data_IF_658161302165
#
_entry.id   IF_658161302165
#
_cell.length_a   1.000
_cell.length_b   1.000
_cell.length_c   1.000
_cell.angle_alpha   90.00
_cell.angle_beta   90.00
_cell.angle_gamma   90.00
#
_symmetry.space_group_name_H-M   'P 1'
#
loop_
_entity.id
_entity.type
_entity.pdbx_description
1 polymer ?
#
# COMPACT_ATOMS: atom_id res chain seq x y z
N UNK A 1 63.33 -22.05 -57.22
CA UNK A 1 62.50 -21.12 -56.75
C UNK A 1 60.99 -21.24 -55.88
N UNK A 2 61.12 -21.71 -54.80
CA UNK A 2 59.75 -21.82 -53.57
C UNK A 2 60.36 -21.55 -52.25
N UNK A 3 60.18 -20.83 -51.53
CA UNK A 3 60.64 -20.47 -50.70
C UNK A 3 60.18 -19.48 -49.89
N UNK A 4 59.30 -18.37 -50.93
CA UNK A 4 58.32 -17.19 -50.11
C UNK A 4 57.18 -17.06 -50.14
N UNK A 5 56.05 -18.52 -49.97
CA UNK A 5 54.96 -19.01 -49.98
C UNK A 5 54.32 -19.33 -48.39
N UNK A 6 54.96 -19.38 -47.72
CA UNK A 6 54.84 -19.82 -46.28
C UNK A 6 55.03 -18.76 -44.93
N UNK A 7 55.52 -17.33 -45.55
CA UNK A 7 55.13 -16.41 -44.03
C UNK A 7 54.04 -15.45 -44.32
N UNK A 8 52.96 -15.75 -45.50
CA UNK A 8 51.86 -15.18 -44.99
C UNK A 8 50.91 -15.79 -44.30
N UNK A 9 50.47 -16.94 -44.44
CA UNK A 9 49.56 -17.84 -43.60
C UNK A 9 49.55 -17.60 -42.34
N UNK A 10 50.36 -17.13 -41.59
CA UNK A 10 50.68 -17.35 -40.09
C UNK A 10 50.36 -15.73 -39.44
N UNK A 11 49.49 -14.95 -39.69
CA UNK A 11 49.16 -13.83 -39.49
C UNK A 11 47.67 -13.12 -39.74
N UNK A 12 46.77 -14.41 -40.19
CA UNK A 12 46.17 -14.26 -40.64
C UNK A 12 44.97 -15.06 -39.26
N UNK A 13 45.71 -15.70 -38.34
CA UNK A 13 45.08 -16.78 -37.35
C UNK A 13 44.88 -15.68 -36.07
N UNK A 14 45.66 -14.62 -35.66
CA UNK A 14 45.42 -13.60 -34.42
C UNK A 14 44.24 -12.78 -34.04
N UNK A 15 43.43 -12.64 -35.57
CA UNK A 15 41.77 -11.58 -35.15
C UNK A 15 40.96 -12.35 -34.65
N UNK A 16 40.76 -13.69 -34.20
CA UNK A 16 39.62 -14.55 -33.66
C UNK A 16 39.94 -14.12 -32.34
N UNK A 17 40.56 -13.50 -31.36
CA UNK A 17 39.84 -13.10 -30.42
C UNK A 17 39.00 -12.25 -30.20
N UNK A 18 37.86 -12.77 -30.69
CA UNK A 18 37.04 -11.48 -30.46
C UNK A 18 35.86 -11.93 -29.54
N UNK A 19 35.99 -11.59 -27.91
CA UNK A 19 35.25 -11.97 -26.58
C UNK A 19 34.09 -12.79 -26.88
N UNK A 20 33.84 -13.45 -26.60
CA UNK A 20 32.30 -13.84 -25.71
C UNK A 20 32.20 -13.33 -24.77
N UNK A 21 31.70 -11.56 -25.34
CA UNK A 21 31.10 -11.28 -23.84
C UNK A 21 29.84 -12.26 -24.09
N UNK A 22 29.65 -12.18 -22.87
CA UNK A 22 28.52 -13.15 -22.00
C UNK A 22 27.45 -11.85 -22.28
N UNK A 23 26.45 -12.18 -23.43
CA UNK A 23 25.39 -11.11 -23.11
C UNK A 23 24.92 -11.43 -21.68
N UNK A 24 25.46 -10.08 -20.88
CA UNK A 24 24.82 -9.35 -20.10
C UNK A 24 23.15 -9.79 -20.23
N UNK A 25 22.57 -10.47 -19.40
CA UNK A 25 21.14 -10.83 -19.28
C UNK A 25 20.90 -9.65 -19.08
N UNK A 26 20.95 -8.20 -19.28
CA UNK A 26 19.94 -7.42 -18.41
C UNK A 26 19.21 -8.06 -18.18
N UNK A 27 18.73 -9.07 -16.83
CA UNK A 27 17.74 -8.70 -15.97
C UNK A 27 17.57 -7.58 -16.24
N UNK A 28 16.41 -6.97 -16.74
CA UNK A 28 15.44 -6.10 -16.40
C UNK A 28 15.00 -7.17 -14.89
N UNK A 29 15.19 -7.26 -13.86
CA UNK A 29 14.19 -7.28 -12.66
C UNK A 29 13.33 -6.28 -13.17
N UNK A 30 12.32 -6.69 -14.07
CA UNK A 30 10.63 -6.06 -13.56
C UNK A 30 10.35 -6.06 -12.49
N UNK A 31 11.07 -5.45 -11.46
CA UNK A 31 10.59 -5.38 -9.73
C UNK A 31 8.88 -5.24 -10.35
N UNK A 32 8.59 -6.44 -10.29
CA UNK A 32 6.70 -6.84 -10.54
C UNK A 32 6.37 -6.13 -9.76
N UNK A 33 5.61 -5.15 -10.29
CA UNK A 33 4.86 -3.72 -9.41
C UNK A 33 3.60 -4.33 -8.84
N UNK A 34 4.23 -3.75 -7.68
CA UNK A 34 2.71 -4.34 -6.52
C UNK A 34 1.16 -3.90 -6.91
N UNK A 35 0.51 -4.70 -7.29
CA UNK A 35 -0.86 -4.54 -7.83
C UNK A 35 -2.07 -4.51 -6.47
N UNK A 36 -2.32 -3.28 -6.22
CA UNK A 36 -3.61 -3.39 -4.98
C UNK A 36 -4.40 -4.26 -5.78
N UNK A 37 -5.00 -5.35 -4.84
CA UNK A 37 -5.72 -6.88 -4.95
C UNK A 37 -7.12 -6.35 -4.34
N UNK A 38 -7.17 -5.89 -3.43
CA UNK A 38 -7.96 -5.45 -2.71
C UNK A 38 -8.02 -4.87 -1.21
N UNK A 39 -9.48 -3.85 -0.98
CA UNK A 39 -9.51 -3.27 0.56
C UNK A 39 -10.25 -4.00 1.09
N UNK A 40 -10.17 -4.61 2.33
CA UNK A 40 -10.83 -5.07 3.48
C UNK A 40 -11.10 -3.80 4.39
N UNK A 41 -12.54 -3.42 4.70
CA UNK A 41 -13.05 -2.42 5.30
C UNK A 41 -13.95 -2.53 6.58
N UNK A 42 -13.30 -2.33 7.54
CA UNK A 42 -13.01 -2.61 9.10
C UNK A 42 -13.82 -1.39 10.00
N UNK A 43 -14.70 -1.98 10.95
CA UNK A 43 -15.53 -0.67 11.49
C UNK A 43 -15.38 -0.79 13.36
N UNK A 44 -15.15 0.13 13.77
CA UNK A 44 -15.51 -0.04 15.02
C UNK A 44 -16.94 0.13 15.46
N UNK A 45 -17.59 -0.96 15.93
CA UNK A 45 -18.60 -0.62 16.07
C UNK A 45 -19.23 -0.31 17.48
N UNK A 46 -20.11 0.88 18.47
CA UNK A 46 -19.87 0.90 19.50
C UNK A 46 -21.21 0.20 20.97
N UNK A 47 -21.85 -0.89 19.77
CA UNK A 47 -22.89 -1.66 20.27
C UNK A 47 -22.34 -2.83 19.89
N UNK A 48 -20.81 -3.39 19.59
CA UNK A 48 -20.40 -4.61 19.26
C UNK A 48 -19.67 -5.00 21.15
N UNK A 49 -20.04 -6.31 20.79
CA UNK A 49 -19.32 -6.76 21.96
C UNK A 49 -17.87 -7.98 20.91
N UNK A 50 -17.54 -7.44 20.39
CA UNK A 50 -16.43 -8.40 19.90
C UNK A 50 -15.15 -7.08 19.84
N UNK A 51 -14.14 -8.13 20.27
CA UNK A 51 -12.81 -7.67 21.28
C UNK A 51 -11.89 -6.84 19.35
N UNK A 52 -12.63 -6.85 18.17
CA UNK A 52 -11.91 -6.54 17.40
C UNK A 52 -12.43 -5.43 16.34
N UNK A 53 -11.89 -4.72 15.59
CA UNK A 53 -12.59 -3.69 14.77
C UNK A 53 -13.66 -5.04 13.56
N UNK A 54 -14.54 -4.92 13.17
CA UNK A 54 -16.01 -5.63 12.33
C UNK A 54 -15.43 -5.49 10.69
N UNK A 55 -15.38 -6.50 10.26
CA UNK A 55 -15.41 -6.61 8.60
C UNK A 55 -16.39 -6.06 8.19
N UNK A 56 -16.72 -4.93 7.95
CA UNK A 56 -17.84 -4.16 6.77
C UNK A 56 -18.24 -4.14 6.06
N UNK A 57 -17.29 -4.42 5.13
CA UNK A 57 -16.88 -4.73 3.42
C UNK A 57 -15.45 -5.18 3.13
N UNK A 58 -15.41 -5.53 2.03
CA UNK A 58 -14.45 -5.88 0.62
C UNK A 58 -14.68 -5.87 -0.70
N UNK A 59 -13.52 -4.96 -1.00
CA UNK A 59 -13.38 -4.34 -2.27
C UNK A 59 -12.45 -4.95 -3.32
N UNK A 60 -12.36 -5.41 -4.17
CA UNK A 60 -11.80 -6.16 -5.25
C UNK A 60 -12.06 -5.44 -6.48
N UNK A 61 -13.21 -4.86 -7.15
CA UNK A 61 -13.28 -4.28 -8.43
C UNK A 61 -11.92 -3.17 -8.99
N UNK A 62 -11.43 -3.47 -9.73
CA UNK A 62 -10.36 -2.88 -10.11
C UNK A 62 -10.47 -1.33 -10.30
N UNK A 63 -11.09 -1.03 -10.39
CA UNK A 63 -12.42 0.37 -10.81
C UNK A 63 -12.51 1.19 -9.64
N UNK A 64 -12.61 0.46 -8.74
CA UNK A 64 -13.53 1.57 -7.48
C UNK A 64 -11.50 1.45 -6.62
N UNK A 65 -11.47 0.27 -6.71
CA UNK A 65 -9.19 0.27 -5.95
C UNK A 65 -8.51 0.88 -6.78
N UNK A 66 -8.80 1.24 -8.00
CA UNK A 66 -7.96 2.91 -8.43
C UNK A 66 -8.11 3.58 -8.30
N UNK A 67 -10.09 4.00 -8.04
CA UNK A 67 -10.36 5.35 -7.81
C UNK A 67 -10.31 5.89 -6.11
N UNK A 68 -10.35 4.45 -5.32
CA UNK A 68 -9.66 4.67 -4.06
C UNK A 68 -8.50 5.49 -3.31
N UNK A 69 -7.26 4.76 -4.41
CA UNK A 69 -5.94 5.48 -4.32
C UNK A 69 -6.32 6.78 -4.81
N UNK A 70 -6.28 7.07 -5.70
CA UNK A 70 -6.04 8.34 -6.52
C UNK A 70 -7.07 9.17 -5.34
N UNK A 71 -7.91 9.00 -4.85
CA UNK A 71 -9.09 9.84 -3.63
C UNK A 71 -7.97 10.42 -2.92
N UNK A 72 -7.31 8.94 -1.93
CA UNK A 72 -6.46 9.31 -0.55
C UNK A 72 -5.54 9.82 -1.31
N UNK A 73 -4.50 9.72 -2.32
CA UNK A 73 -3.60 11.00 -2.63
C UNK A 73 -3.65 12.24 -3.00
N UNK A 74 -5.23 12.11 -3.48
CA UNK A 74 -5.99 13.88 -3.58
C UNK A 74 -6.23 13.99 -2.38
N UNK A 75 -6.02 13.73 -1.42
CA UNK A 75 -6.15 14.29 0.38
C UNK A 75 -5.65 15.03 0.48
N UNK A 76 -6.26 16.33 0.75
CA UNK A 76 -5.42 17.62 1.40
C UNK A 76 -4.29 17.62 1.94
N UNK A 77 -2.71 17.83 1.11
CA UNK A 77 -1.57 17.93 1.98
C UNK A 77 -1.24 18.32 3.01
N UNK A 78 -2.24 19.68 3.78
CA UNK A 78 -1.63 19.92 4.82
C UNK A 78 -2.33 19.10 5.81
N UNK A 79 -1.19 19.03 6.97
CA UNK A 79 -1.35 18.42 8.24
C UNK A 79 -2.70 19.04 8.79
N UNK A 80 -3.39 18.81 9.06
CA UNK A 80 -4.85 18.59 9.97
C UNK A 80 -5.17 18.17 11.37
N UNK A 81 -5.08 18.90 12.08
CA UNK A 81 -6.22 18.94 13.48
C UNK A 81 -7.71 17.84 13.21
N UNK A 82 -7.44 16.89 13.80
CA UNK A 82 -8.62 16.21 13.97
C UNK A 82 -9.45 16.57 14.98
N UNK A 83 -11.03 16.49 15.27
CA UNK A 83 -11.82 16.68 15.93
C UNK A 83 -11.26 16.10 17.64
N UNK A 84 -12.14 16.42 18.52
CA UNK A 84 -11.40 16.02 20.56
C UNK A 84 -12.63 14.00 19.84
N UNK A 85 -12.22 13.64 20.51
CA UNK A 85 -12.86 12.25 21.04
C UNK A 85 -14.51 12.14 20.84
N UNK A 86 -14.83 13.21 21.68
CA UNK A 86 -16.69 13.05 21.99
C UNK A 86 -17.10 13.68 20.36
N UNK A 87 -16.79 14.29 19.47
CA UNK A 87 -17.01 14.92 18.37
C UNK A 87 -16.55 13.65 17.36
N UNK A 88 -15.85 12.86 17.35
CA UNK A 88 -15.60 11.81 16.50
C UNK A 88 -16.87 10.83 16.26
N UNK A 89 -17.35 10.59 15.36
CA UNK A 89 -19.30 9.82 14.96
C UNK A 89 -18.53 8.75 14.98
N UNK A 90 -17.46 7.56 13.54
CA UNK A 90 -16.95 7.12 13.26
C UNK A 90 -15.48 6.79 12.83
N UNK A 91 -15.09 5.74 13.38
CA UNK A 91 -13.54 4.77 13.24
C UNK A 91 -13.43 3.68 12.13
N UNK A 92 -12.83 4.02 11.04
CA UNK A 92 -12.79 2.86 9.99
C UNK A 92 -11.55 1.95 10.08
N UNK A 93 -11.08 1.40 9.32
CA UNK A 93 -9.66 0.55 9.64
C UNK A 93 -9.90 0.28 7.82
N UNK A 94 -8.97 0.63 6.95
CA UNK A 94 -8.88 0.27 5.52
C UNK A 94 -7.72 -0.61 5.28
N UNK A 95 -7.75 -1.65 4.61
CA UNK A 95 -6.63 -2.47 5.26
C UNK A 95 -6.80 -3.08 3.44
N UNK A 96 -5.24 -2.56 2.60
CA UNK A 96 -5.10 -2.59 1.44
C UNK A 96 -3.96 -3.73 0.99
N UNK A 97 -4.62 -4.40 0.52
CA UNK A 97 -3.75 -5.99 0.03
C UNK A 97 -3.28 -5.23 -1.46
N UNK A 98 -2.00 -5.65 -1.27
CA UNK A 98 -1.25 -5.68 -2.86
C UNK A 98 -0.64 -6.86 -3.07
N UNK A 99 -0.62 -7.63 -4.31
CA UNK A 99 -0.31 -8.84 -5.16
C UNK A 99 1.06 -8.44 -5.51
N UNK A 100 1.94 -9.20 -5.76
CA UNK A 100 3.51 -9.25 -6.65
C UNK A 100 3.14 -10.57 -7.26
N UNK A 101 3.61 -10.43 -8.60
CA UNK A 101 3.35 -11.71 -9.49
C UNK A 101 4.22 -12.73 -9.18
N UNK A 102 3.86 -14.34 -8.78
CA UNK A 102 4.97 -14.57 -8.84
C UNK A 102 5.46 -15.12 -7.15
N UNK A 103 5.06 -14.49 -6.29
CA UNK A 103 5.35 -14.48 -4.91
C UNK A 103 4.06 -14.82 -4.60
N UNK A 104 4.43 -15.16 -3.13
CA UNK A 104 3.26 -16.10 -2.03
C UNK A 104 2.87 -14.76 -0.52
N UNK A 105 3.74 -13.83 -0.91
CA UNK A 105 3.72 -12.70 0.22
C UNK A 105 2.90 -11.15 -0.74
N UNK A 106 1.93 -11.29 -0.04
CA UNK A 106 1.48 -9.97 -0.05
C UNK A 106 2.17 -8.42 0.82
N UNK A 107 2.52 -7.65 0.06
CA UNK A 107 1.77 -6.58 1.35
C UNK A 107 0.92 -6.00 1.47
N UNK A 108 0.90 -5.31 2.84
CA UNK A 108 -0.63 -4.80 2.97
C UNK A 108 0.02 -3.19 3.72
N UNK A 109 -0.52 -2.67 3.66
CA UNK A 109 -0.91 -1.00 3.40
C UNK A 109 -1.63 -0.62 4.56
N UNK A 110 -2.08 -0.25 5.69
CA UNK A 110 -3.48 0.46 6.71
C UNK A 110 -3.62 1.66 6.69
N UNK A 111 -4.89 2.19 6.74
CA UNK A 111 -5.21 3.66 6.76
C UNK A 111 -6.62 3.81 7.61
N UNK A 112 -6.58 4.31 8.65
CA UNK A 112 -7.33 5.10 9.38
C UNK A 112 -8.35 5.65 9.40
N UNK A 113 -9.45 5.36 8.79
CA UNK A 113 -10.66 6.71 8.67
C UNK A 113 -11.35 7.35 9.34
N UNK A 114 -11.20 8.41 9.75
CA UNK A 114 -12.74 8.66 10.97
C UNK A 114 -13.43 10.09 9.99
N UNK A 115 -14.60 10.07 10.69
CA UNK A 115 -15.42 11.22 10.31
C UNK A 115 -16.64 11.60 11.84
N UNK A 116 -16.56 13.10 11.44
CA UNK A 116 -17.15 13.77 12.80
C UNK A 116 -18.45 14.03 12.57
N UNK A 117 -19.14 14.61 13.66
CA UNK A 117 -20.88 14.12 13.89
C UNK A 117 -20.92 15.28 12.90
N UNK A 118 -20.55 16.43 11.86
CA UNK A 118 -20.83 17.30 10.76
C UNK A 118 -20.23 16.43 9.37
N UNK A 119 -20.12 15.53 9.46
CA UNK A 119 -19.83 14.57 8.05
C UNK A 119 -18.24 14.89 7.36
N UNK A 120 -17.54 15.41 8.26
CA UNK A 120 -16.21 15.92 8.27
C UNK A 120 -14.94 15.01 7.77
N UNK A 121 -14.07 14.49 7.19
CA UNK A 121 -13.72 13.01 7.08
C UNK A 121 -12.59 13.17 6.68
N UNK A 122 -11.85 12.56 7.24
CA UNK A 122 -10.34 12.60 8.03
C UNK A 122 -9.44 10.99 7.57
N UNK A 123 -8.15 11.04 7.52
CA UNK A 123 -7.42 9.72 6.90
C UNK A 123 -5.93 9.73 7.08
N UNK A 124 -5.69 8.27 7.74
CA UNK A 124 -4.17 8.91 8.11
C UNK A 124 -3.69 7.08 7.66
N UNK A 125 -2.06 7.16 7.05
CA UNK A 125 -1.67 5.98 7.30
C UNK A 125 -1.24 5.45 8.54
N UNK A 126 -1.08 4.22 8.94
CA UNK A 126 -1.03 4.15 10.27
C UNK A 126 -0.25 2.71 10.34
N UNK A 127 0.63 2.06 11.44
CA UNK A 127 1.13 0.51 11.13
C UNK A 127 0.16 0.05 12.17
N UNK A 128 -0.91 -0.76 11.62
CA UNK A 128 -1.18 -1.99 12.84
C UNK A 128 -0.85 -2.75 13.60
N UNK A 129 -1.12 -2.66 14.77
CA UNK A 129 -0.97 -3.60 15.79
C UNK A 129 -1.85 -4.29 16.50
N UNK A 130 -1.11 -5.40 17.86
CA UNK A 130 -1.85 -5.66 18.48
C UNK A 130 -2.83 -4.98 19.60
N UNK A 131 -2.48 -3.48 19.77
CA UNK A 131 -2.98 -2.60 20.27
C UNK A 131 -4.27 -2.15 20.06
N UNK A 132 -4.46 -2.67 18.59
CA UNK A 132 -5.76 -1.70 17.57
C UNK A 132 -7.03 -3.22 18.25
N UNK A 133 -6.94 -4.37 18.66
CA UNK A 133 -7.37 -5.29 19.25
C UNK A 133 -8.14 -4.83 20.71
N UNK A 134 -9.66 -4.52 20.76
CA UNK A 134 -10.33 -4.41 22.49
C UNK A 134 -11.17 -5.07 22.65
N UNK A 135 -10.99 -5.73 23.66
CA UNK A 135 -12.43 -6.66 24.31
C UNK A 135 -13.69 -6.43 23.96
N UNK A 136 -13.93 -4.70 24.11
CA UNK A 136 -15.02 -4.50 23.69
C UNK A 136 -14.51 -2.89 23.42
N UNK A 137 -15.48 -2.64 22.07
CA UNK A 137 -14.69 -0.96 21.67
C UNK A 137 -15.82 0.01 22.63
N UNK A 138 -15.65 0.54 23.20
CA UNK A 138 -16.35 1.93 24.18
C UNK A 138 -15.08 3.00 24.18
N UNK A 139 -15.75 4.19 25.04
CA UNK A 139 -14.76 5.29 24.89
C UNK A 139 -13.81 5.27 25.60
N UNK A 140 -13.14 4.25 26.10
CA UNK A 140 -12.02 4.43 26.49
C UNK A 140 -11.09 3.69 25.57
N UNK A 141 -11.45 2.69 24.79
CA UNK A 141 -11.13 2.16 23.79
C UNK A 141 -10.84 3.04 22.19
N UNK A 142 -11.58 4.08 21.89
CA UNK A 142 -12.04 4.87 21.02
C UNK A 142 -10.50 5.81 21.43
N UNK A 143 -10.68 6.20 22.53
CA UNK A 143 -9.13 7.34 23.07
C UNK A 143 -8.28 6.82 22.44
N UNK A 144 -7.83 5.39 22.72
CA UNK A 144 -6.34 4.52 23.12
C UNK A 144 -6.30 4.14 21.61
N UNK A 145 -7.00 4.04 20.60
CA UNK A 145 -7.41 4.09 19.47
C UNK A 145 -6.35 5.28 18.61
N UNK A 146 -7.21 6.41 19.28
CA UNK A 146 -6.79 7.89 18.52
C UNK A 146 -5.12 8.13 19.29
N UNK A 147 -5.13 7.74 20.39
CA UNK A 147 -3.41 7.74 20.76
C UNK A 147 -2.37 7.45 20.44
N UNK A 148 -2.63 6.21 19.83
CA UNK A 148 -1.67 5.01 18.99
C UNK A 148 -1.52 5.29 17.76
N UNK A 149 -2.79 5.77 17.32
CA UNK A 149 -2.77 6.44 15.88
C UNK A 149 -1.76 7.92 15.48
N UNK A 150 -1.39 8.73 17.11
CA UNK A 150 -1.25 10.10 17.03
C UNK A 150 -1.88 10.97 16.19
N UNK A 151 -1.18 11.81 16.47
CA UNK A 151 -1.97 13.53 16.42
C UNK A 151 -1.86 13.81 15.15
N UNK A 152 -0.71 13.51 14.62
CA UNK A 152 0.28 14.30 13.70
C UNK A 152 -0.41 13.62 12.16
N UNK A 153 0.63 14.39 11.03
CA UNK A 153 -0.23 13.75 9.65
C UNK A 153 -1.86 13.08 8.71
N UNK A 154 -2.43 14.15 9.76
CA UNK A 154 -4.26 13.79 9.15
C UNK A 154 -3.99 14.24 8.60
N UNK A 155 -4.97 14.01 7.55
CA UNK A 155 -5.25 14.94 5.96
C UNK A 155 -6.60 14.81 5.92
N UNK A 156 -7.71 15.78 5.34
CA UNK A 156 -8.61 16.13 5.15
C UNK A 156 -8.90 15.70 4.02
N UNK A 157 -10.31 14.64 3.74
CA UNK A 157 -10.38 14.13 2.33
C UNK A 157 -12.06 14.25 2.43
N UNK A 158 -12.28 13.82 0.94
CA UNK A 158 -14.03 14.02 0.63
C UNK A 158 -14.44 12.30 1.13
N UNK A 159 -15.48 11.79 1.23
CA UNK A 159 -15.93 10.54 1.32
C UNK A 159 -15.64 9.75 0.47
N UNK A 160 -14.62 8.58 0.45
CA UNK A 160 -14.38 7.69 -0.40
C UNK A 160 -15.67 6.65 -1.12
N UNK A 161 -15.19 6.59 -2.28
CA UNK A 161 -16.50 5.87 -3.03
C UNK A 161 -17.08 4.60 -2.41
N UNK A 162 -15.72 3.81 -2.29
CA UNK A 162 -16.34 2.59 -1.81
C UNK A 162 -17.19 2.65 -0.59
N UNK A 163 -17.34 3.59 0.11
CA UNK A 163 -18.32 4.06 1.31
C UNK A 163 -19.70 4.11 0.72
N UNK A 164 -19.75 4.55 -0.26
CA UNK A 164 -21.19 4.57 -0.54
C UNK A 164 -22.39 4.11 -1.94
N UNK A 165 -21.45 2.76 -1.96
CA UNK A 165 -22.59 2.25 -3.28
C UNK A 165 -23.15 1.12 -1.89
#
# INVERSE_FOLDING_TARGET
MRKSILLVQMILCSMLLISCSVPERTNQDNESEEVLSGINISIYNDNSIKPQPELFDVESEANLLSTTVREIENADPAPVTIPTIDEINRILILEFTYEKKGKTTSKTDYYIMIWDNSEKYYIKKFTMTRDFYYDKYDEQAKEKILQSVGSDNWRSILPLTILTN
#
